data_IF_344190354837
#
_entry.id   IF_344190354837
#
_cell.length_a   1.000
_cell.length_b   1.000
_cell.length_c   1.000
_cell.angle_alpha   90.00
_cell.angle_beta   90.00
_cell.angle_gamma   90.00
#
_symmetry.space_group_name_H-M   'P 1'
#
loop_
_entity.id
_entity.type
_entity.pdbx_description
1 polymer ?
#
# COMPACT_ATOMS: atom_id res chain seq x y z
N UNK A 1 -8.00 -16.80 9.12
CA UNK A 1 -7.72 -15.93 7.82
C UNK A 1 -8.78 -15.17 7.44
N UNK A 2 -9.20 -14.05 7.87
CA UNK A 2 -9.94 -12.97 7.47
C UNK A 2 -9.76 -12.71 6.08
N UNK A 3 -10.57 -12.58 5.11
CA UNK A 3 -10.58 -11.89 3.50
C UNK A 3 -11.34 -10.70 4.17
N UNK A 4 -10.20 -9.89 4.43
CA UNK A 4 -10.44 -8.33 4.59
C UNK A 4 -10.40 -7.87 2.78
N UNK A 5 -11.88 -7.47 2.43
CA UNK A 5 -12.31 -6.43 1.43
C UNK A 5 -11.12 -4.99 1.89
N UNK A 6 -10.47 -5.11 1.67
CA UNK A 6 -9.51 -3.75 2.12
C UNK A 6 -9.69 -2.46 1.33
N UNK A 7 -10.40 -3.01 0.29
CA UNK A 7 -10.84 -2.05 -1.01
C UNK A 7 -12.13 -1.26 -0.25
N UNK A 8 -12.84 -1.29 0.61
CA UNK A 8 -14.17 -0.45 0.54
C UNK A 8 -14.77 0.44 1.51
N UNK A 9 -13.62 0.70 3.02
CA UNK A 9 -14.04 1.38 3.57
C UNK A 9 -12.78 2.42 4.14
N UNK A 10 -13.10 3.64 4.43
CA UNK A 10 -11.99 4.57 4.54
C UNK A 10 -11.24 4.35 5.29
N UNK A 11 -11.18 3.59 6.21
CA UNK A 11 -10.22 2.91 7.80
C UNK A 11 -9.71 2.05 6.94
N UNK A 12 -9.51 1.30 6.00
CA UNK A 12 -9.03 0.00 5.40
C UNK A 12 -7.68 0.51 4.52
N UNK A 13 -8.14 1.48 4.01
CA UNK A 13 -7.63 2.78 2.70
C UNK A 13 -6.14 3.39 3.47
N UNK A 14 -7.37 4.04 5.06
CA UNK A 14 -6.20 4.93 5.94
C UNK A 14 -5.11 3.86 5.97
N UNK A 15 -5.50 2.17 6.57
CA UNK A 15 -4.69 1.89 6.93
C UNK A 15 -3.22 1.08 5.96
N UNK A 16 -3.61 0.90 4.54
CA UNK A 16 -2.63 0.71 3.47
C UNK A 16 -2.03 2.27 3.25
N UNK A 17 -2.65 3.49 3.19
CA UNK A 17 -1.80 4.73 3.07
C UNK A 17 -0.74 4.62 4.44
N UNK A 18 -1.20 4.13 5.65
CA UNK A 18 0.12 4.28 6.86
C UNK A 18 0.80 3.55 6.52
N UNK A 19 0.84 1.82 6.27
CA UNK A 19 2.15 1.32 5.60
C UNK A 19 2.81 1.90 4.58
N UNK A 20 1.90 2.17 3.56
CA UNK A 20 2.69 3.25 2.17
C UNK A 20 3.44 4.29 2.75
N UNK A 21 3.13 5.25 3.52
CA UNK A 21 3.94 6.01 4.12
C UNK A 21 5.24 5.58 5.12
N UNK A 22 4.81 4.90 5.75
CA UNK A 22 6.02 3.98 6.83
C UNK A 22 6.93 3.76 5.80
N UNK A 23 6.88 2.83 4.84
CA UNK A 23 7.77 2.43 4.46
C UNK A 23 8.45 3.08 3.06
N UNK A 24 7.36 3.85 2.46
CA UNK A 24 8.39 5.29 2.09
C UNK A 24 9.48 5.93 2.73
N UNK A 25 9.22 6.43 4.18
CA UNK A 25 10.64 6.73 4.55
C UNK A 25 12.22 6.09 4.21
N UNK A 26 11.93 4.88 4.53
CA UNK A 26 13.12 4.01 3.83
C UNK A 26 13.21 3.35 2.38
N UNK A 27 12.05 3.93 1.51
CA UNK A 27 12.33 3.34 0.42
C UNK A 27 12.17 4.19 -0.41
N UNK A 28 13.00 5.03 -1.06
CA UNK A 28 12.45 6.55 -1.54
C UNK A 28 11.98 6.83 -3.06
N UNK A 29 11.81 5.36 -3.69
CA UNK A 29 11.29 4.90 -5.04
C UNK A 29 9.66 4.88 -4.91
N UNK A 30 9.69 4.59 -3.74
CA UNK A 30 8.25 5.10 -3.45
C UNK A 30 7.38 6.05 -3.09
N UNK A 31 6.71 7.15 -3.34
CA UNK A 31 6.18 8.15 -3.26
C UNK A 31 5.59 8.37 -1.92
N UNK A 32 5.73 9.20 -1.29
CA UNK A 32 4.65 9.80 -0.23
C UNK A 32 3.55 10.16 -0.29
N UNK A 33 2.63 9.04 0.49
CA UNK A 33 1.08 8.96 0.62
C UNK A 33 0.42 9.89 1.36
N UNK A 34 -0.60 10.87 1.20
CA UNK A 34 -1.98 11.18 1.82
C UNK A 34 -2.58 10.37 2.89
N UNK A 35 -2.83 10.54 4.01
CA UNK A 35 -3.83 9.32 4.56
C UNK A 35 -5.25 9.92 5.10
N UNK A 36 -6.12 10.16 4.04
CA UNK A 36 -7.03 10.63 4.21
C UNK A 36 -8.39 9.57 4.05
N UNK A 37 -8.01 8.08 3.77
CA UNK A 37 -8.82 7.13 3.80
C UNK A 37 -9.62 7.15 1.88
N UNK A 38 -8.94 7.68 1.16
CA UNK A 38 -9.55 7.83 -0.28
C UNK A 38 -8.44 7.07 -1.31
N UNK A 39 -8.48 5.85 -1.70
CA UNK A 39 -7.91 5.70 -3.03
C UNK A 39 -7.44 5.97 -3.91
N UNK A 40 -7.32 6.90 -4.37
CA UNK A 40 -6.83 8.21 -5.37
C UNK A 40 -5.83 7.18 -5.97
N UNK A 41 -5.50 8.73 -6.93
CA UNK A 41 -4.34 8.16 -8.34
C UNK A 41 -2.76 8.07 -7.48
N UNK A 42 -2.90 8.94 -5.96
CA UNK A 42 -1.46 9.17 -5.36
C UNK A 42 -1.60 8.23 -4.98
N UNK A 43 -2.58 7.15 -4.22
CA UNK A 43 -2.35 5.74 -3.45
C UNK A 43 -2.13 4.51 -4.38
N UNK A 44 -2.67 4.52 -5.78
CA UNK A 44 -2.72 4.13 -6.53
C UNK A 44 -1.08 4.01 -7.12
N UNK A 45 -0.22 5.63 -7.49
CA UNK A 45 0.79 5.35 -7.69
C UNK A 45 2.12 4.78 -7.33
N UNK A 46 1.83 4.80 -5.80
CA UNK A 46 2.71 4.34 -4.38
C UNK A 46 2.66 2.89 -4.40
N UNK A 47 1.51 2.29 -4.14
CA UNK A 47 1.46 1.49 -4.63
C UNK A 47 2.03 0.13 -5.58
N UNK A 48 1.71 1.18 -7.00
CA UNK A 48 2.49 0.94 -8.10
C UNK A 48 4.39 0.66 -7.85
N UNK A 49 4.48 1.87 -7.57
CA UNK A 49 6.08 1.56 -7.24
C UNK A 49 6.61 0.47 -6.03
N UNK A 50 5.90 0.35 -4.82
CA UNK A 50 6.12 -0.65 -3.98
C UNK A 50 5.88 -2.03 -4.74
N UNK A 51 4.93 -2.22 -5.48
CA UNK A 51 4.62 -3.46 -6.69
C UNK A 51 6.26 -3.53 -7.73
N UNK A 52 6.45 -2.81 -8.01
CA UNK A 52 7.64 -2.63 -8.73
C UNK A 52 8.87 -3.20 -7.75
N UNK A 53 8.92 -2.19 -7.03
CA UNK A 53 10.27 -2.72 -6.25
C UNK A 53 10.40 -3.66 -5.56
N UNK A 54 9.74 -4.98 -5.19
CA UNK A 54 9.09 -6.07 -4.98
C UNK A 54 8.97 -7.06 -5.65
N UNK A 55 9.50 -6.63 -6.91
CA UNK A 55 9.03 -7.71 -8.02
C UNK A 55 7.57 -8.06 -8.23
N UNK A 56 6.60 -7.20 -7.72
CA UNK A 56 4.97 -7.89 -7.93
C UNK A 56 4.24 -7.40 -9.27
N UNK A 57 3.18 -7.78 -9.62
CA UNK A 57 2.39 -7.27 -10.43
C UNK A 57 1.80 -5.83 -10.14
N UNK A 58 2.52 -5.37 -11.01
CA UNK A 58 2.23 -3.64 -11.02
C UNK A 58 0.93 -3.52 -11.56
N UNK A 59 -0.31 -3.50 -10.63
CA UNK A 59 -1.65 -3.39 -10.81
C UNK A 59 -1.91 -2.16 -10.10
N UNK A 60 -1.36 -1.44 -9.30
CA UNK A 60 -2.01 -0.43 -8.44
C UNK A 60 -2.92 -1.06 -7.23
N UNK A 61 -3.15 -2.07 -7.17
CA UNK A 61 -4.26 -2.66 -6.94
C UNK A 61 -3.74 -3.65 -5.16
N UNK A 62 -4.00 -3.29 -4.41
CA UNK A 62 -3.52 -4.24 -3.17
C UNK A 62 -4.29 -5.19 -3.04
N UNK A 63 -4.25 -6.52 -3.60
CA UNK A 63 -4.01 -7.68 -3.40
C UNK A 63 -3.39 -8.49 -1.88
N UNK A 64 -3.73 -9.20 -1.82
CA UNK A 64 -3.54 -10.43 -0.29
C UNK A 64 -1.76 -10.67 -0.75
N UNK A 65 -1.46 -10.81 -1.83
CA UNK A 65 0.16 -10.83 -1.66
C UNK A 65 0.55 -9.39 -1.42
N UNK A 66 0.40 -8.46 -1.91
CA UNK A 66 0.73 -6.72 -1.95
C UNK A 66 0.51 -6.63 -0.56
N UNK A 67 -0.93 -7.05 -0.02
CA UNK A 67 -1.08 -6.56 1.40
C UNK A 67 0.00 -7.47 1.88
N UNK A 68 0.60 -8.72 2.31
CA UNK A 68 1.44 -9.42 3.41
C UNK A 68 3.09 -8.99 2.92
N UNK A 69 3.10 -8.30 2.01
CA UNK A 69 4.54 -7.97 1.74
C UNK A 69 4.17 -6.61 2.18
N UNK A 70 3.71 -5.88 1.83
CA UNK A 70 3.35 -4.33 2.54
C UNK A 70 3.50 -4.45 4.28
N UNK A 71 2.76 -5.04 4.71
CA UNK A 71 2.69 -5.65 6.03
C UNK A 71 3.90 -5.72 6.92
N UNK A 72 4.81 -6.83 5.96
CA UNK A 72 5.51 -7.00 6.32
C UNK A 72 6.69 -6.01 6.22
N UNK A 73 7.39 -5.18 5.01
CA UNK A 73 7.99 -4.26 5.44
C UNK A 73 7.46 -2.99 6.44
N UNK A 74 6.55 -3.14 6.38
CA UNK A 74 6.10 -1.95 7.81
C UNK A 74 6.37 -2.35 8.88
N UNK A 75 6.62 -3.47 9.44
CA UNK A 75 7.01 -4.08 10.89
C UNK A 75 8.94 -4.05 10.78
N UNK A 76 9.62 -4.13 9.84
CA UNK A 76 10.92 -3.97 10.02
C UNK A 76 11.92 -2.56 9.85
#
# INVERSE_FOLDING_TARGET
MKVYRIDRTEEAVAEIQRYLRAVSYRYKDIPHVGIDGIYGEETKDAVRAFQLLFSLAETGVVDSLTFEHLYREFLD
#
